data_IF_078763421561
#
_entry.id   IF_078763421561
#
_cell.length_a   1.000
_cell.length_b   1.000
_cell.length_c   1.000
_cell.angle_alpha   90.00
_cell.angle_beta   90.00
_cell.angle_gamma   90.00
#
_symmetry.space_group_name_H-M   'P 1'
#
loop_
_entity.id
_entity.type
_entity.pdbx_description
1 polymer ?
#
# COMPACT_ATOMS: atom_id res chain seq x y z
N UNK A 1 25.59 26.02 -72.95
CA UNK A 1 24.54 25.27 -71.77
C UNK A 1 25.03 23.93 -71.39
N UNK A 2 26.06 23.14 -71.28
CA UNK A 2 26.73 22.25 -70.60
C UNK A 2 27.46 22.74 -69.13
N UNK A 3 27.48 24.55 -69.32
CA UNK A 3 28.35 24.94 -67.98
C UNK A 3 26.97 25.02 -66.52
N UNK A 4 25.67 25.88 -67.34
CA UNK A 4 24.64 25.99 -66.32
C UNK A 4 24.15 24.74 -65.86
N UNK A 5 23.61 23.57 -66.98
CA UNK A 5 24.20 22.16 -66.71
C UNK A 5 24.94 21.56 -64.97
N UNK A 6 26.17 21.90 -64.89
CA UNK A 6 26.84 21.36 -64.25
C UNK A 6 26.73 22.17 -62.84
N UNK A 7 26.23 23.56 -62.81
CA UNK A 7 26.55 24.16 -61.93
C UNK A 7 25.05 23.73 -60.67
N UNK A 8 23.74 23.75 -61.74
CA UNK A 8 22.55 23.08 -61.22
C UNK A 8 22.61 21.71 -60.55
N UNK A 9 23.79 21.35 -60.96
CA UNK A 9 23.67 19.74 -61.00
C UNK A 9 24.40 19.62 -59.24
N UNK A 10 25.11 20.79 -58.97
CA UNK A 10 26.25 20.58 -58.28
C UNK A 10 25.15 21.14 -57.09
N UNK A 11 24.36 22.07 -56.96
CA UNK A 11 23.12 23.11 -56.35
C UNK A 11 22.53 21.73 -55.92
N UNK A 12 21.62 20.34 -56.87
CA UNK A 12 21.27 20.02 -56.33
C UNK A 12 21.92 18.98 -55.64
N UNK A 13 23.40 18.16 -55.53
CA UNK A 13 24.31 17.36 -55.00
C UNK A 13 23.96 18.08 -53.33
N UNK A 14 23.97 19.42 -53.09
CA UNK A 14 24.55 19.84 -51.96
C UNK A 14 22.93 19.78 -51.17
N UNK A 15 21.76 20.21 -52.16
CA UNK A 15 20.97 20.70 -51.30
C UNK A 15 20.32 19.05 -50.85
N UNK A 16 20.61 18.03 -51.81
CA UNK A 16 20.46 16.91 -51.07
C UNK A 16 21.08 16.49 -50.36
N UNK A 17 22.21 16.62 -49.96
CA UNK A 17 23.31 16.13 -49.16
C UNK A 17 22.77 16.85 -47.83
N UNK A 18 22.40 18.18 -47.56
CA UNK A 18 21.94 19.09 -46.40
C UNK A 18 19.87 18.36 -46.19
N UNK A 19 19.48 17.98 -46.86
CA UNK A 19 18.33 17.28 -46.41
C UNK A 19 18.40 15.73 -45.92
N UNK A 20 19.20 15.00 -46.12
CA UNK A 20 20.06 13.58 -45.59
C UNK A 20 20.23 14.09 -44.21
N UNK A 21 21.01 15.31 -43.44
CA UNK A 21 21.46 15.67 -42.74
C UNK A 21 20.56 15.99 -41.19
N UNK A 22 19.17 16.37 -41.95
CA UNK A 22 17.67 16.89 -41.29
C UNK A 22 17.43 15.89 -40.71
N UNK A 23 17.40 14.31 -41.35
CA UNK A 23 16.60 13.41 -40.39
C UNK A 23 16.76 12.81 -39.43
N UNK A 24 18.23 12.96 -38.51
CA UNK A 24 18.51 12.88 -37.23
C UNK A 24 17.32 13.57 -36.36
N UNK A 25 16.38 13.38 -36.65
CA UNK A 25 15.08 13.52 -35.26
C UNK A 25 15.44 12.38 -34.08
N UNK A 26 16.74 12.68 -33.12
CA UNK A 26 16.84 12.08 -32.42
C UNK A 26 15.55 12.34 -31.12
N UNK A 27 14.54 11.13 -31.23
CA UNK A 27 13.52 11.13 -30.63
C UNK A 27 13.90 11.23 -28.97
N UNK A 28 14.11 11.96 -28.39
CA UNK A 28 14.23 11.77 -26.93
C UNK A 28 13.55 10.72 -26.16
N UNK A 29 14.41 9.68 -25.53
CA UNK A 29 13.91 8.21 -25.70
C UNK A 29 13.14 8.28 -24.22
N UNK A 30 11.54 8.57 -24.25
CA UNK A 30 10.84 8.51 -23.00
C UNK A 30 11.22 7.47 -22.29
N UNK A 31 11.52 7.55 -20.98
CA UNK A 31 11.52 6.65 -20.04
C UNK A 31 10.22 6.74 -18.88
N UNK A 32 9.30 5.42 -19.15
CA UNK A 32 8.44 5.62 -18.70
C UNK A 32 9.10 4.50 -17.56
N UNK A 33 8.51 4.34 -16.24
CA UNK A 33 8.67 3.51 -15.37
C UNK A 33 7.03 2.87 -15.18
N UNK A 34 6.91 1.89 -14.51
CA UNK A 34 5.70 1.55 -13.68
C UNK A 34 5.71 1.19 -12.39
N UNK A 35 5.04 0.84 -11.56
CA UNK A 35 5.09 0.27 -10.31
C UNK A 35 3.66 -0.61 -9.56
N UNK A 36 3.71 -1.29 -8.76
CA UNK A 36 2.70 -1.83 -8.19
C UNK A 36 2.83 -1.93 -6.93
N UNK A 37 1.60 -0.67 -6.30
CA UNK A 37 1.89 -0.22 -4.85
C UNK A 37 1.02 -1.14 -3.94
N UNK A 38 0.49 -2.03 -4.41
CA UNK A 38 0.08 -3.06 -3.48
C UNK A 38 0.70 -4.38 -3.05
N UNK A 39 1.71 -4.32 -4.09
CA UNK A 39 2.57 -5.08 -4.17
C UNK A 39 3.96 -4.49 -3.44
N UNK A 40 4.48 -3.66 -3.48
CA UNK A 40 5.37 -2.48 -2.47
C UNK A 40 4.64 -2.80 -0.77
N UNK A 41 3.59 -2.60 -0.64
CA UNK A 41 3.09 -2.49 0.53
C UNK A 41 3.50 -3.95 1.19
N UNK A 42 2.75 -5.05 0.39
CA UNK A 42 2.83 -6.06 0.94
C UNK A 42 3.95 -6.84 0.90
N UNK A 43 5.27 -6.65 0.04
CA UNK A 43 6.50 -7.34 0.42
C UNK A 43 7.68 -6.63 0.63
N UNK A 44 7.39 -5.25 1.37
CA UNK A 44 8.48 -4.46 1.64
C UNK A 44 8.91 -4.62 3.38
N UNK A 45 9.75 -4.70 3.39
CA UNK A 45 10.28 -5.82 5.13
C UNK A 45 9.65 -4.50 6.04
N UNK A 46 9.72 -3.23 5.74
CA UNK A 46 9.32 -1.84 6.24
C UNK A 46 7.70 -1.99 7.01
N UNK A 47 6.82 -3.06 5.90
CA UNK A 47 5.61 -3.19 6.19
C UNK A 47 5.35 -4.30 6.96
N UNK A 48 5.89 -5.74 6.93
CA UNK A 48 6.20 -6.62 7.73
C UNK A 48 6.45 -6.19 9.21
N UNK A 49 7.19 -5.45 9.28
CA UNK A 49 7.77 -5.02 10.89
C UNK A 49 6.90 -4.27 11.30
N UNK A 50 6.28 -3.23 10.37
CA UNK A 50 4.76 -2.75 10.99
C UNK A 50 3.82 -3.62 11.43
N UNK A 51 3.32 -4.99 10.97
CA UNK A 51 2.67 -5.87 11.06
C UNK A 51 2.89 -6.47 12.58
N UNK A 52 4.34 -6.37 12.51
CA UNK A 52 4.81 -7.19 14.17
C UNK A 52 4.67 -6.31 14.90
N UNK A 53 4.31 -5.23 14.94
CA UNK A 53 5.05 -4.13 16.01
C UNK A 53 3.41 -3.80 16.16
N UNK A 54 2.67 -3.78 15.36
CA UNK A 54 0.92 -3.68 15.69
C UNK A 54 0.43 -5.04 16.54
N UNK A 55 0.90 -6.05 16.05
CA UNK A 55 0.31 -7.65 16.58
C UNK A 55 1.04 -7.03 18.01
N UNK A 56 2.11 -6.85 18.60
CA UNK A 56 2.71 -7.06 20.04
C UNK A 56 1.82 -5.84 20.61
N UNK A 57 1.72 -4.41 19.96
CA UNK A 57 0.76 -3.48 20.24
C UNK A 57 -0.69 -3.48 20.93
N UNK A 58 -1.32 -4.44 20.26
CA UNK A 58 -2.31 -4.65 20.48
C UNK A 58 -2.95 -6.21 20.47
N UNK A 59 -1.86 -7.27 21.25
CA UNK A 59 -1.90 -8.32 21.57
C UNK A 59 -2.74 -8.27 23.01
N UNK A 60 -2.44 -7.32 23.88
CA UNK A 60 -3.08 -7.38 25.09
C UNK A 60 -4.36 -7.07 25.65
N UNK A 61 -4.63 -6.19 24.53
CA UNK A 61 -6.08 -5.59 24.40
C UNK A 61 -7.18 -6.67 23.36
N UNK A 62 -6.22 -7.52 22.20
CA UNK A 62 -7.72 -8.27 21.48
C UNK A 62 -7.39 -9.58 22.39
N UNK A 63 -6.74 -9.56 23.38
CA UNK A 63 -6.53 -10.67 25.23
C UNK A 63 -8.06 -10.03 25.64
N UNK A 64 -7.69 -9.25 25.90
CA UNK A 64 -9.01 -8.75 26.62
C UNK A 64 -10.06 -8.59 26.48
N UNK A 65 -10.80 -8.25 24.69
CA UNK A 65 -11.85 -8.63 24.09
C UNK A 65 -12.67 -9.78 24.07
N UNK A 66 -11.33 -10.37 23.81
CA UNK A 66 -11.75 -12.32 23.84
C UNK A 66 -12.16 -12.92 24.89
N UNK A 67 -11.76 -11.89 25.89
CA UNK A 67 -11.71 -12.57 27.53
C UNK A 67 -13.12 -12.72 27.87
N UNK A 68 -13.70 -10.91 27.59
CA UNK A 68 -14.83 -10.71 28.05
C UNK A 68 -16.08 -11.53 27.35
N UNK A 69 -15.89 -11.70 25.43
CA UNK A 69 -16.68 -12.26 25.14
C UNK A 69 -16.91 -13.99 25.37
N UNK A 70 -15.51 -14.77 25.88
CA UNK A 70 -15.75 -15.93 26.48
C UNK A 70 -16.57 -15.84 27.94
N UNK A 71 -16.23 -14.60 28.99
CA UNK A 71 -16.45 -15.03 29.84
C UNK A 71 -18.63 -14.31 30.14
N UNK A 72 -18.52 -13.10 28.61
CA UNK A 72 -20.19 -13.58 28.78
C UNK A 72 -21.34 -14.87 28.23
N UNK A 73 -20.56 -15.16 26.91
CA UNK A 73 -20.55 -16.30 26.94
C UNK A 73 -20.99 -17.67 28.05
N UNK A 74 -19.79 -18.06 28.91
CA UNK A 74 -19.91 -18.77 30.02
C UNK A 74 -20.96 -18.30 31.30
N UNK A 75 -21.09 -17.51 31.51
CA UNK A 75 -22.36 -16.60 32.21
C UNK A 75 -23.44 -16.64 31.52
N UNK A 76 -23.44 -16.94 30.48
CA UNK A 76 -25.03 -16.73 29.18
C UNK A 76 -25.42 -18.62 29.13
N UNK A 77 -24.42 -19.19 29.30
CA UNK A 77 -24.65 -20.99 30.04
C UNK A 77 -25.15 -21.33 30.94
N UNK A 78 -24.40 -20.57 31.98
CA UNK A 78 -24.49 -20.69 33.46
C UNK A 78 -26.22 -20.79 33.89
N UNK A 79 -26.45 -19.24 32.93
CA UNK A 79 -28.10 -18.33 33.52
C UNK A 79 -29.19 -18.81 32.82
N UNK A 80 -28.61 -19.94 31.86
CA UNK A 80 -29.75 -20.36 30.90
C UNK A 80 -29.90 -22.18 31.76
N UNK A 81 -29.08 -22.72 32.28
CA UNK A 81 -28.90 -23.50 33.19
C UNK A 81 -29.59 -23.30 34.52
N UNK A 82 -29.35 -22.34 35.13
CA UNK A 82 -29.61 -22.38 36.87
C UNK A 82 -31.12 -21.25 36.74
N UNK A 83 -31.40 -20.40 35.70
CA UNK A 83 -32.23 -19.50 35.62
C UNK A 83 -33.72 -19.96 36.38
N UNK A 84 -34.27 -21.62 36.12
CA UNK A 84 -35.61 -22.76 36.49
C UNK A 84 -35.47 -22.15 37.72
N UNK A 85 -33.98 -22.53 38.55
CA UNK A 85 -34.31 -22.56 40.15
C UNK A 85 -33.92 -21.63 40.76
N UNK A 86 -33.72 -20.22 40.01
CA UNK A 86 -33.21 -19.05 40.34
C UNK A 86 -34.60 -18.42 41.45
N UNK A 87 -34.45 -17.67 42.13
CA UNK A 87 -35.35 -16.75 42.61
C UNK A 87 -35.32 -15.62 41.93
N UNK A 88 -36.72 -14.60 41.17
CA UNK A 88 -36.74 -13.74 40.66
C UNK A 88 -35.96 -12.92 40.48
N UNK A 89 -35.71 -11.68 41.92
CA UNK A 89 -34.90 -10.76 42.30
C UNK A 89 -33.48 -11.06 41.59
N UNK A 90 -32.62 -12.95 41.77
CA UNK A 90 -31.38 -13.54 41.24
C UNK A 90 -31.78 -13.08 39.45
N UNK A 91 -32.45 -14.00 39.25
CA UNK A 91 -32.51 -14.21 37.71
C UNK A 91 -32.23 -12.52 37.39
N UNK A 92 -33.44 -11.35 37.65
CA UNK A 92 -33.34 -10.00 37.42
C UNK A 92 -31.77 -9.58 37.36
N UNK A 93 -31.28 -9.49 38.34
CA UNK A 93 -29.53 -9.35 38.67
C UNK A 93 -28.84 -10.16 37.58
N UNK A 94 -28.55 -11.21 37.49
CA UNK A 94 -27.83 -11.76 36.65
C UNK A 94 -27.66 -11.47 34.52
N UNK A 95 -29.71 -11.20 34.85
CA UNK A 95 -29.60 -10.88 33.46
C UNK A 95 -29.28 -9.08 32.90
N UNK A 96 -29.27 -8.29 34.09
CA UNK A 96 -28.85 -6.72 33.89
C UNK A 96 -26.98 -7.09 34.32
N UNK A 97 -26.70 -7.89 34.67
CA UNK A 97 -25.29 -8.39 34.47
C UNK A 97 -24.87 -8.76 33.29
N UNK A 98 -25.60 -9.64 32.55
CA UNK A 98 -25.58 -10.01 31.54
C UNK A 98 -25.33 -8.98 30.23
N UNK A 99 -26.41 -8.31 30.43
CA UNK A 99 -26.61 -7.11 29.30
C UNK A 99 -25.24 -6.02 29.70
N UNK A 100 -25.16 -5.59 30.93
CA UNK A 100 -23.96 -4.73 31.19
C UNK A 100 -22.59 -5.15 30.48
N UNK A 101 -22.33 -6.25 30.70
CA UNK A 101 -20.74 -7.42 30.24
C UNK A 101 -20.88 -6.77 28.81
N UNK A 102 -22.23 -7.04 27.89
CA UNK A 102 -22.56 -7.08 26.10
C UNK A 102 -22.25 -5.53 26.14
N UNK A 103 -22.71 -4.93 26.75
CA UNK A 103 -22.51 -3.27 26.40
C UNK A 103 -20.85 -2.89 26.65
N UNK A 104 -20.54 -3.84 27.55
CA UNK A 104 -18.94 -3.27 27.58
C UNK A 104 -18.04 -4.02 26.59
N UNK A 105 -18.70 -5.21 26.57
CA UNK A 105 -17.80 -6.17 24.91
C UNK A 105 -17.62 -5.35 23.90
N UNK A 106 -19.25 -5.03 23.53
CA UNK A 106 -19.47 -4.24 22.36
C UNK A 106 -18.66 -2.88 22.33
N UNK A 107 -18.02 -2.08 23.12
CA UNK A 107 -17.61 -0.62 23.19
C UNK A 107 -16.08 -0.91 23.32
N UNK A 108 -15.44 -1.61 24.26
CA UNK A 108 -14.22 -2.33 24.07
C UNK A 108 -13.70 -2.95 22.45
N UNK A 109 -14.54 -3.56 21.93
CA UNK A 109 -14.43 -4.27 20.82
C UNK A 109 -14.63 -3.18 19.83
N UNK A 110 -15.30 -1.76 19.51
CA UNK A 110 -15.04 -1.17 18.59
C UNK A 110 -14.14 -0.13 18.49
N UNK A 111 -13.71 0.81 20.54
CA UNK A 111 -12.62 1.26 20.66
C UNK A 111 -11.15 -0.09 19.74
N UNK A 112 -11.35 -1.16 20.48
CA UNK A 112 -9.87 -1.63 19.91
C UNK A 112 -10.21 -1.96 17.66
N UNK A 113 -11.11 -1.87 17.13
CA UNK A 113 -11.40 -1.55 15.89
C UNK A 113 -10.51 -0.43 15.48
N UNK A 114 -11.45 0.30 16.38
CA UNK A 114 -10.77 1.92 15.50
C UNK A 114 -9.30 2.42 15.64
N UNK A 115 -8.98 1.84 16.59
CA UNK A 115 -7.15 1.78 17.11
C UNK A 115 -6.24 1.28 16.06
N UNK A 116 -7.02 0.02 16.26
CA UNK A 116 -6.07 -1.07 15.39
C UNK A 116 -6.29 -0.63 13.84
N UNK A 117 -7.41 -0.28 13.33
CA UNK A 117 -7.47 0.80 11.92
C UNK A 117 -6.94 1.89 11.71
N UNK A 118 -6.87 2.72 12.81
CA UNK A 118 -5.79 3.73 12.80
C UNK A 118 -4.51 3.93 12.46
N UNK A 119 -3.90 3.00 13.87
CA UNK A 119 -2.14 2.53 13.96
C UNK A 119 -2.06 1.93 12.72
N UNK A 120 -3.04 1.08 12.31
CA UNK A 120 -2.50 0.46 10.77
C UNK A 120 -2.63 1.42 9.36
N UNK A 121 -3.16 2.25 9.62
CA UNK A 121 -3.22 3.57 8.15
C UNK A 121 -2.15 4.47 8.84
N UNK A 122 -1.36 4.09 9.84
CA UNK A 122 -0.26 5.15 9.82
C UNK A 122 0.86 4.44 9.70
N UNK A 123 1.03 2.87 10.31
CA UNK A 123 2.25 2.57 10.12
C UNK A 123 2.20 2.39 8.27
N UNK A 124 1.11 2.06 7.65
CA UNK A 124 0.72 1.75 5.63
C UNK A 124 1.61 3.42 5.30
N UNK A 125 1.03 4.41 5.87
CA UNK A 125 1.46 5.98 5.38
C UNK A 125 3.20 5.91 5.68
N UNK A 126 3.68 5.79 6.65
CA UNK A 126 4.94 5.76 6.70
C UNK A 126 5.74 4.55 5.32
N UNK A 127 5.21 3.53 4.89
CA UNK A 127 5.57 2.49 4.22
C UNK A 127 5.65 3.38 2.78
N UNK A 128 4.50 4.03 2.67
CA UNK A 128 3.90 4.98 1.34
C UNK A 128 5.11 6.07 1.12
N UNK A 129 5.21 6.95 2.41
CA UNK A 129 6.03 7.92 2.19
C UNK A 129 7.44 7.65 2.05
N UNK A 130 8.25 6.44 2.72
CA UNK A 130 9.10 5.85 2.25
C UNK A 130 9.61 5.41 1.17
N UNK A 131 8.42 4.43 0.10
CA UNK A 131 8.09 4.41 -1.28
C UNK A 131 8.32 5.66 -1.69
N UNK A 132 7.85 5.99 -2.24
CA UNK A 132 7.81 7.81 -2.80
C UNK A 132 9.23 8.29 -2.91
N UNK A 133 9.49 8.36 -1.54
CA UNK A 133 11.27 8.96 -1.65
C UNK A 133 11.96 7.85 -2.12
N UNK A 134 11.57 6.73 -2.72
CA UNK A 134 12.61 6.20 -3.15
C UNK A 134 12.59 5.78 -4.92
N UNK A 135 11.54 6.30 -5.05
CA UNK A 135 11.19 6.10 -6.47
C UNK A 135 11.67 7.60 -6.80
N UNK A 136 11.15 8.41 -6.01
CA UNK A 136 12.03 9.48 -6.48
C UNK A 136 13.12 9.72 -6.86
N UNK A 137 14.43 9.12 -5.87
CA UNK A 137 15.89 8.82 -6.17
C UNK A 137 15.84 7.82 -7.55
N UNK A 138 15.18 7.02 -6.94
CA UNK A 138 15.28 6.09 -8.58
C UNK A 138 14.94 6.80 -10.22
N UNK A 139 13.71 7.72 -9.93
CA UNK A 139 13.23 8.63 -11.06
C UNK A 139 14.42 9.64 -11.50
N UNK A 140 15.63 10.37 -10.58
CA UNK A 140 16.19 11.43 -10.72
C UNK A 140 17.55 10.61 -11.12
N UNK A 141 18.00 9.48 -10.77
CA UNK A 141 18.84 9.20 -10.72
C UNK A 141 19.06 7.75 -12.34
N UNK A 142 18.32 7.32 -12.60
CA UNK A 142 18.15 6.56 -13.57
C UNK A 142 16.84 7.53 -15.07
N UNK A 143 16.90 8.81 -14.65
CA UNK A 143 16.41 9.78 -15.59
C UNK A 143 15.10 8.99 -16.31
N UNK A 144 13.80 8.94 -15.58
CA UNK A 144 13.13 8.33 -15.51
C UNK A 144 11.87 10.20 -15.75
N UNK A 145 11.10 9.84 -16.79
CA UNK A 145 10.16 10.98 -17.65
C UNK A 145 8.78 10.87 -16.53
N UNK A 146 8.46 9.43 -16.58
CA UNK A 146 7.00 9.49 -15.81
C UNK A 146 7.77 7.95 -15.19
N UNK A 147 6.75 8.01 -13.95
CA UNK A 147 7.07 6.88 -12.76
C UNK A 147 5.02 6.21 -13.00
N UNK A 148 4.19 5.81 -13.45
CA UNK A 148 3.03 5.21 -13.11
C UNK A 148 2.69 4.26 -12.42
N UNK A 149 1.40 4.59 -11.28
CA UNK A 149 1.16 4.16 -10.40
C UNK A 149 -0.65 3.74 -10.86
N UNK A 150 -0.62 2.49 -10.81
CA UNK A 150 -2.19 1.91 -11.11
C UNK A 150 -2.58 1.31 -12.43
N UNK A 151 -1.51 1.15 -12.70
CA UNK A 151 -1.56 0.62 -14.07
C UNK A 151 -2.52 -0.67 -14.43
N UNK A 152 -3.38 -0.87 -15.20
CA UNK A 152 -4.26 -2.32 -15.40
C UNK A 152 -3.44 -3.15 -15.73
N UNK A 153 -2.21 -3.25 -16.61
CA UNK A 153 -1.24 -3.67 -17.00
C UNK A 153 0.11 -3.45 -16.95
N UNK A 154 1.33 -3.64 -16.39
CA UNK A 154 2.85 -3.40 -16.21
C UNK A 154 3.32 -4.10 -17.61
N UNK A 155 4.14 -3.84 -18.59
CA UNK A 155 4.86 -4.66 -19.55
C UNK A 155 5.72 -4.79 -17.87
N UNK A 156 6.45 -6.11 -18.04
CA UNK A 156 7.78 -6.47 -17.05
C UNK A 156 9.27 -5.44 -17.01
N UNK A 157 9.41 -5.13 -18.73
CA UNK A 157 10.64 -4.17 -18.93
C UNK A 157 10.47 -3.02 -18.03
N UNK A 158 9.35 -2.51 -18.22
CA UNK A 158 8.77 -0.94 -17.62
C UNK A 158 8.66 -1.21 -16.04
N UNK A 159 8.49 -2.10 -15.53
CA UNK A 159 7.83 -2.35 -13.83
C UNK A 159 9.54 -2.61 -12.76
N UNK A 160 9.33 -1.59 -12.29
CA UNK A 160 10.47 -1.25 -11.71
C UNK A 160 10.39 -1.58 -9.80
N UNK A 161 9.23 -2.42 -9.72
CA UNK A 161 8.76 -2.42 -8.52
C UNK A 161 9.88 -3.50 -7.54
N UNK A 162 10.03 -4.00 -8.09
CA UNK A 162 11.42 -4.58 -7.52
C UNK A 162 12.71 -3.73 -7.24
N UNK A 163 13.35 -2.68 -7.95
CA UNK A 163 14.02 -1.70 -7.52
C UNK A 163 13.44 -0.71 -6.29
N UNK A 164 12.21 -0.58 -5.90
CA UNK A 164 11.77 0.30 -5.25
C UNK A 164 11.74 -0.78 -3.78
N UNK A 165 11.25 -2.01 -4.15
CA UNK A 165 11.68 -2.84 -2.95
C UNK A 165 13.28 -2.95 -2.91
N UNK A 166 13.61 -2.86 -3.35
CA UNK A 166 15.48 -3.00 -2.90
C UNK A 166 15.64 -2.15 -2.27
N UNK A 167 15.27 -0.75 -2.87
CA UNK A 167 15.56 0.43 -2.27
C UNK A 167 15.26 1.03 -1.06
N UNK A 168 13.98 0.73 -0.34
CA UNK A 168 13.35 0.67 0.66
C UNK A 168 13.90 -0.38 1.65
N UNK A 169 14.43 -1.63 1.51
CA UNK A 169 15.06 -2.44 2.08
C UNK A 169 16.42 -2.14 2.79
N UNK A 170 17.56 -1.27 2.00
CA UNK A 170 18.71 -0.96 2.02
C UNK A 170 19.29 0.54 2.71
N UNK A 171 17.88 1.45 2.23
CA UNK A 171 17.65 2.43 3.22
C UNK A 171 17.66 2.29 4.64
N UNK A 172 18.63 2.48 5.35
CA UNK A 172 18.72 2.71 6.94
C UNK A 172 17.96 4.31 7.30
#
# INVERSE_FOLDING_TARGET
MKTFYRILNRHLVVAAGLSLLALTATAQDLRIGAVNLERILREANLAKAAQTKLEREFSAKEKEVQGLAAQIKSASEKFEREAPTLPEAQRNARQRQLVDQDREFQRKQREFQEDLALRKNEELQTVVDRANRVIKQLAESEKYDFIIQEAVYINPKHDITDKVLSGLNSGK
#
